data_IF_025974583396
#
_entry.id   IF_025974583396
#
_cell.length_a   1.000
_cell.length_b   1.000
_cell.length_c   1.000
_cell.angle_alpha   90.00
_cell.angle_beta   90.00
_cell.angle_gamma   90.00
#
_symmetry.space_group_name_H-M   'P 1'
#
loop_
_entity.id
_entity.type
_entity.pdbx_description
1 polymer ?
#
# COMPACT_ATOMS: atom_id res chain seq x y z
N UNK A 1 14.66 -2.62 24.45
CA UNK A 1 13.62 -3.68 23.88
C UNK A 1 13.16 -3.33 22.48
N UNK A 2 12.96 -4.09 21.08
CA UNK A 2 12.01 -3.46 20.42
C UNK A 2 10.88 -3.96 20.65
N UNK A 3 10.22 -2.82 20.29
CA UNK A 3 8.71 -2.56 20.26
C UNK A 3 7.56 -3.06 19.47
N UNK A 4 6.89 -3.97 19.40
CA UNK A 4 6.30 -4.72 18.23
C UNK A 4 4.69 -4.29 18.37
N UNK A 5 3.67 -3.91 17.04
CA UNK A 5 2.83 -3.40 17.48
C UNK A 5 1.72 -4.50 16.53
N UNK A 6 0.69 -5.00 16.81
CA UNK A 6 -0.46 -5.60 16.46
C UNK A 6 -1.63 -5.04 16.67
N UNK A 7 -2.55 -5.00 15.79
CA UNK A 7 -3.38 -4.64 15.33
C UNK A 7 -4.85 -4.97 15.71
N UNK A 8 -5.49 -5.48 16.43
CA UNK A 8 -6.80 -6.03 16.46
C UNK A 8 -7.82 -6.09 15.41
N UNK A 9 -8.20 -6.95 14.85
CA UNK A 9 -9.36 -6.97 13.96
C UNK A 9 -10.63 -7.09 13.99
N UNK A 10 -11.08 -6.67 15.52
CA UNK A 10 -12.55 -6.37 15.74
C UNK A 10 -12.15 -4.94 15.24
N UNK A 11 -13.92 -4.71 15.49
CA UNK A 11 -14.21 -3.17 15.61
C UNK A 11 -14.16 -2.17 16.61
N UNK A 12 -12.85 -2.69 17.77
CA UNK A 12 -12.41 -1.88 18.81
C UNK A 12 -11.11 -1.28 18.46
N UNK A 13 -10.53 -1.28 17.12
CA UNK A 13 -9.53 -0.43 16.75
C UNK A 13 -8.01 -0.49 17.75
N UNK A 14 -8.50 -0.90 18.63
CA UNK A 14 -6.75 -1.07 19.69
C UNK A 14 -5.78 -1.54 19.12
N UNK A 15 -4.44 -1.15 19.39
CA UNK A 15 -3.25 -1.80 19.07
C UNK A 15 -2.85 -2.07 20.37
N UNK A 16 -2.50 -3.31 20.24
CA UNK A 16 -1.92 -3.82 21.12
C UNK A 16 -0.10 -4.27 21.01
N UNK A 17 0.63 -3.37 22.19
CA UNK A 17 1.99 -3.45 22.39
C UNK A 17 1.77 -5.24 23.27
N UNK A 18 3.34 -5.63 22.18
CA UNK A 18 3.98 -7.42 22.10
C UNK A 18 5.40 -7.01 22.36
N UNK A 19 5.58 -8.29 23.55
CA UNK A 19 6.98 -8.27 23.83
C UNK A 19 7.72 -9.14 22.47
N UNK A 20 8.99 -9.28 22.35
CA UNK A 20 9.32 -9.80 21.50
C UNK A 20 9.26 -11.55 20.86
N UNK A 21 8.58 -12.03 22.35
CA UNK A 21 8.99 -13.55 22.33
C UNK A 21 7.62 -13.97 21.55
N UNK A 22 6.43 -13.01 22.12
CA UNK A 22 5.38 -13.14 21.46
C UNK A 22 5.30 -12.96 20.26
N UNK A 23 5.73 -12.32 19.81
CA UNK A 23 6.49 -12.05 18.00
C UNK A 23 6.19 -12.66 17.34
N UNK A 24 8.02 -13.83 17.71
CA UNK A 24 8.40 -14.69 17.53
C UNK A 24 7.45 -15.93 17.26
N UNK A 25 6.93 -16.09 17.86
CA UNK A 25 5.84 -16.63 18.43
C UNK A 25 4.76 -17.01 17.43
N UNK A 26 3.80 -15.87 16.88
CA UNK A 26 3.50 -15.65 15.74
C UNK A 26 3.82 -16.21 14.53
N UNK A 27 4.74 -15.28 14.03
CA UNK A 27 5.40 -15.74 13.19
C UNK A 27 6.07 -16.86 12.70
N UNK A 28 6.66 -17.96 13.82
CA UNK A 28 6.96 -19.38 13.79
C UNK A 28 5.51 -20.07 13.79
N UNK A 29 4.01 -19.39 13.80
CA UNK A 29 2.92 -20.55 13.66
C UNK A 29 2.65 -19.94 12.33
N UNK A 30 2.52 -18.87 11.72
CA UNK A 30 2.08 -17.83 10.52
C UNK A 30 3.12 -19.04 9.03
N UNK A 31 4.44 -19.41 9.90
CA UNK A 31 5.58 -19.77 8.64
C UNK A 31 4.98 -21.50 8.76
N UNK A 32 4.65 -22.13 9.87
CA UNK A 32 4.59 -23.21 10.00
C UNK A 32 3.43 -23.94 10.33
N UNK A 33 2.21 -24.21 9.58
CA UNK A 33 1.18 -24.24 10.14
C UNK A 33 1.11 -26.02 11.11
N UNK A 34 1.96 -26.52 11.10
CA UNK A 34 2.19 -27.39 11.79
C UNK A 34 2.62 -27.69 12.74
N UNK A 35 3.46 -26.17 13.42
CA UNK A 35 4.00 -25.81 14.81
C UNK A 35 3.07 -26.06 15.59
N UNK A 36 3.82 -26.71 16.64
CA UNK A 36 3.66 -27.09 18.43
C UNK A 36 4.24 -26.62 19.16
N UNK A 37 3.27 -25.53 19.87
CA UNK A 37 3.84 -24.65 20.89
C UNK A 37 4.14 -25.37 21.79
N UNK A 38 4.92 -25.23 22.90
CA UNK A 38 5.87 -25.72 23.92
C UNK A 38 5.08 -25.45 25.33
N UNK A 39 4.95 -25.65 26.35
CA UNK A 39 3.97 -25.47 27.56
C UNK A 39 4.23 -23.82 27.88
N UNK A 40 5.55 -23.37 27.96
CA UNK A 40 5.51 -21.95 28.01
C UNK A 40 4.63 -21.37 27.31
N UNK A 41 4.85 -21.52 25.59
CA UNK A 41 4.48 -20.77 24.38
C UNK A 41 2.94 -21.01 24.64
N UNK A 42 2.69 -21.89 25.05
CA UNK A 42 0.97 -22.09 25.16
C UNK A 42 0.46 -21.20 26.49
N UNK A 43 1.17 -20.52 27.42
CA UNK A 43 0.65 -19.60 28.02
C UNK A 43 0.56 -18.56 27.76
N UNK A 44 1.56 -17.90 27.06
CA UNK A 44 1.39 -16.69 26.08
C UNK A 44 0.19 -16.63 25.26
N UNK A 45 0.21 -17.59 24.52
CA UNK A 45 -1.19 -17.98 23.62
C UNK A 45 -2.48 -17.66 24.19
N UNK A 46 -2.71 -18.14 25.40
CA UNK A 46 -3.60 -18.09 26.30
C UNK A 46 -3.83 -16.74 26.42
N UNK A 47 -2.88 -15.87 27.20
CA UNK A 47 -2.89 -14.52 27.21
C UNK A 47 -3.08 -13.54 25.91
N UNK A 48 -2.75 -13.66 24.43
CA UNK A 48 -3.03 -12.98 23.27
C UNK A 48 -4.44 -13.49 22.68
N UNK A 49 -4.97 -14.66 23.38
CA UNK A 49 -6.61 -15.16 22.83
C UNK A 49 -7.54 -14.08 24.17
N UNK A 50 -7.00 -14.36 24.98
CA UNK A 50 -7.56 -13.71 26.16
C UNK A 50 -7.69 -11.74 25.58
N UNK A 51 -6.81 -11.30 24.87
CA UNK A 51 -6.55 -10.30 24.68
C UNK A 51 -6.77 -10.16 23.22
N UNK A 52 -7.37 -11.27 22.48
CA UNK A 52 -8.19 -10.60 21.46
C UNK A 52 -6.78 -10.86 20.22
N UNK A 53 -5.80 -10.99 20.31
CA UNK A 53 -4.61 -11.07 19.27
C UNK A 53 -4.79 -12.44 18.73
N UNK A 54 -4.89 -13.21 19.58
CA UNK A 54 -5.08 -14.66 18.19
C UNK A 54 -6.26 -15.44 18.29
N UNK A 55 -7.35 -16.15 17.82
CA UNK A 55 -7.82 -16.88 18.28
C UNK A 55 -7.77 -17.93 18.09
N UNK A 56 -8.68 -19.08 18.94
CA UNK A 56 -8.54 -20.37 19.28
C UNK A 56 -9.45 -21.30 18.30
N UNK A 57 -9.17 -21.40 17.06
CA UNK A 57 -10.10 -21.98 16.35
C UNK A 57 -9.53 -22.92 15.68
N UNK A 58 -10.59 -24.54 15.95
CA UNK A 58 -10.00 -25.40 14.88
C UNK A 58 -10.96 -25.09 13.77
N UNK A 59 -10.64 -23.72 13.47
CA UNK A 59 -11.13 -23.20 12.29
C UNK A 59 -10.11 -23.39 10.64
N UNK A 60 -10.99 -24.07 9.84
CA UNK A 60 -11.16 -23.86 8.36
C UNK A 60 -11.28 -22.48 8.35
N UNK A 61 -10.00 -21.32 8.65
CA UNK A 61 -9.82 -20.16 8.05
C UNK A 61 -11.18 -19.62 7.41
N UNK A 62 -12.09 -19.14 7.72
CA UNK A 62 -13.06 -18.30 7.34
C UNK A 62 -12.09 -17.16 7.15
N UNK A 63 -11.96 -17.03 5.81
CA UNK A 63 -10.99 -15.85 5.04
C UNK A 63 -12.28 -14.45 5.68
N UNK A 64 -11.54 -13.65 6.44
CA UNK A 64 -12.53 -12.78 7.36
C UNK A 64 -13.28 -12.04 5.69
N UNK A 65 -14.73 -12.31 5.67
CA UNK A 65 -15.24 -11.80 5.09
C UNK A 65 -15.18 -10.40 4.74
N UNK A 66 -14.17 -9.81 4.11
CA UNK A 66 -13.92 -8.03 3.91
C UNK A 66 -15.03 -7.48 3.01
N UNK A 67 -15.98 -6.75 3.66
CA UNK A 67 -17.19 -6.19 2.89
C UNK A 67 -16.37 -4.54 3.07
N UNK A 68 -16.74 -3.97 1.85
CA UNK A 68 -16.91 -2.62 1.62
C UNK A 68 -16.85 -2.12 0.35
N UNK A 69 -17.31 -0.81 0.59
CA UNK A 69 -18.46 0.10 -0.55
C UNK A 69 -17.33 0.53 -1.13
N UNK A 70 -16.40 1.49 -0.59
CA UNK A 70 -15.37 2.15 -1.13
C UNK A 70 -13.70 1.73 -0.52
N UNK A 71 -12.99 1.61 -1.45
CA UNK A 71 -11.40 1.42 -0.74
C UNK A 71 -10.56 2.37 -1.26
N UNK A 72 -9.58 2.83 -0.83
CA UNK A 72 -8.57 4.11 -0.68
C UNK A 72 -7.43 3.10 -0.65
N UNK A 73 -6.19 3.52 -1.86
CA UNK A 73 -4.73 3.08 -1.75
C UNK A 73 -4.23 3.92 -2.25
N UNK A 74 -2.89 4.10 -1.13
CA UNK A 74 -1.87 4.83 -1.79
C UNK A 74 -0.78 3.71 -1.91
N UNK A 75 -0.64 4.21 -3.84
CA UNK A 75 0.59 3.29 -4.58
C UNK A 75 1.37 3.33 -4.84
N UNK A 76 3.37 3.03 -4.14
CA UNK A 76 4.13 3.73 -4.22
C UNK A 76 4.78 2.67 -5.32
N UNK A 77 4.96 3.63 -6.92
CA UNK A 77 5.42 2.94 -7.59
C UNK A 77 6.74 2.65 -7.87
N UNK A 78 7.34 3.79 -7.53
CA UNK A 78 8.71 3.18 -7.66
C UNK A 78 9.25 4.62 -5.98
N UNK A 79 10.86 4.19 -5.80
CA UNK A 79 11.52 5.39 -4.40
C UNK A 79 12.14 5.79 -5.74
N UNK A 80 12.60 6.12 -6.69
CA UNK A 80 13.45 6.31 -8.04
C UNK A 80 12.49 7.71 -7.49
N UNK A 81 13.08 9.39 -7.90
CA UNK A 81 12.64 10.67 -8.31
C UNK A 81 14.22 11.57 -8.67
N UNK A 82 13.42 12.52 -9.42
CA UNK A 82 14.46 13.15 -9.76
C UNK A 82 14.87 14.62 -9.14
N UNK A 83 14.09 14.61 -7.91
CA UNK A 83 14.19 15.81 -7.21
C UNK A 83 15.31 15.32 -5.73
N UNK A 84 15.60 16.44 -5.11
CA UNK A 84 16.25 15.88 -3.55
C UNK A 84 15.44 16.83 -2.81
N UNK A 85 14.46 16.82 -2.46
CA UNK A 85 13.40 17.65 -1.76
C UNK A 85 13.50 18.03 -0.15
N UNK A 86 14.37 18.47 0.92
CA UNK A 86 14.70 18.73 2.06
C UNK A 86 13.79 17.96 3.26
N UNK A 87 12.56 17.87 2.71
CA UNK A 87 12.02 17.33 3.74
C UNK A 87 11.28 15.73 3.05
N UNK A 88 11.78 14.88 2.51
CA UNK A 88 11.28 14.07 1.53
C UNK A 88 11.32 12.81 2.45
N UNK A 89 10.21 11.84 2.95
CA UNK A 89 10.21 10.75 3.84
C UNK A 89 11.04 9.59 3.26
N UNK A 90 11.23 9.56 2.22
CA UNK A 90 11.42 8.24 1.15
C UNK A 90 13.06 8.30 1.87
N UNK A 91 13.62 7.51 2.54
CA UNK A 91 15.02 7.71 2.72
C UNK A 91 16.26 6.69 1.83
N UNK A 92 15.84 6.59 0.71
CA UNK A 92 16.69 6.45 -0.34
C UNK A 92 16.21 6.94 -1.41
N UNK A 93 16.40 7.61 -2.26
CA UNK A 93 15.77 8.34 -3.53
C UNK A 93 16.70 7.48 -4.67
N UNK A 94 17.76 6.76 -4.55
CA UNK A 94 18.88 5.98 -5.24
C UNK A 94 18.47 4.56 -5.27
N UNK A 95 16.97 4.00 -4.58
CA UNK A 95 16.93 2.67 -4.21
C UNK A 95 16.43 2.08 -5.58
N UNK A 96 16.44 1.18 -6.52
CA UNK A 96 16.00 0.68 -7.40
C UNK A 96 15.05 -0.15 -7.67
N UNK A 97 13.78 0.07 -6.17
CA UNK A 97 12.84 -0.31 -5.97
C UNK A 97 11.99 0.19 -6.99
N UNK A 98 11.17 -0.45 -7.62
CA UNK A 98 9.79 -0.57 -8.59
C UNK A 98 8.82 -0.90 -8.09
N UNK A 99 7.52 -0.75 -8.39
CA UNK A 99 6.36 -1.58 -8.33
C UNK A 99 6.52 -2.73 -8.88
N UNK A 100 5.98 -4.08 -8.27
CA UNK A 100 6.31 -5.36 -8.85
C UNK A 100 5.32 -5.57 -10.01
N UNK A 101 5.97 -5.93 -11.29
CA UNK A 101 5.43 -5.87 -12.62
C UNK A 101 3.83 -6.58 -12.57
N UNK A 102 3.64 -7.37 -11.67
CA UNK A 102 2.17 -7.76 -11.00
C UNK A 102 1.27 -7.17 -10.28
N UNK A 103 1.81 -5.96 -9.45
CA UNK A 103 0.79 -5.85 -8.97
C UNK A 103 -0.57 -5.30 -8.93
N UNK A 104 -0.72 -4.72 -10.09
CA UNK A 104 -2.38 -4.19 -9.90
C UNK A 104 -3.40 -5.54 -10.66
N UNK A 105 -2.52 -6.65 -11.28
CA UNK A 105 -3.11 -7.99 -11.98
C UNK A 105 -3.14 -8.48 -10.48
N UNK A 106 -2.25 -8.89 -9.31
CA UNK A 106 -3.02 -9.27 -8.46
C UNK A 106 -3.92 -8.34 -7.10
N UNK A 107 -3.91 -6.96 -7.10
CA UNK A 107 -4.55 -6.43 -6.62
C UNK A 107 -6.37 -6.54 -7.45
N UNK A 108 -6.27 -6.50 -8.62
CA UNK A 108 -7.30 -6.42 -9.11
C UNK A 108 -8.39 -7.98 -8.97
N UNK A 109 -7.50 -9.70 -8.42
CA UNK A 109 -8.07 -10.61 -8.09
C UNK A 109 -8.60 -10.10 -6.76
N UNK A 110 -7.81 -9.99 -6.11
CA UNK A 110 -8.21 -9.41 -4.26
C UNK A 110 -9.17 -8.68 -4.43
N UNK A 111 -9.59 -7.56 -4.81
CA UNK A 111 -10.78 -6.39 -5.40
C UNK A 111 -11.92 -7.33 -5.46
N UNK A 112 -11.63 -7.52 -6.59
CA UNK A 112 -12.99 -8.84 -6.66
C UNK A 112 -13.55 -9.68 -5.87
N UNK A 113 -12.54 -10.39 -4.69
CA UNK A 113 -13.37 -10.84 -3.93
C UNK A 113 -13.82 -10.17 -2.73
N UNK A 114 -13.97 -8.83 -2.65
CA UNK A 114 -14.47 -8.20 -1.79
C UNK A 114 -15.98 -7.64 -1.53
N UNK A 115 -16.53 -8.33 -0.84
CA UNK A 115 -18.34 -8.18 -0.85
C UNK A 115 -18.71 -6.37 -0.96
N UNK A 116 -19.69 -6.47 -1.60
CA UNK A 116 -20.82 -5.14 -1.76
C UNK A 116 -19.36 -3.83 -2.82
N UNK A 117 -18.44 -3.97 -3.04
CA UNK A 117 -17.60 -3.09 -3.22
C UNK A 117 -17.82 -2.34 -4.58
N UNK A 118 -17.76 -1.37 -4.80
CA UNK A 118 -18.50 -0.13 -5.60
C UNK A 118 -17.77 0.13 -6.27
N UNK A 119 -16.62 0.57 -5.56
CA UNK A 119 -15.24 1.83 -6.35
C UNK A 119 -14.24 1.73 -5.49
N UNK A 120 -12.96 1.85 -6.02
CA UNK A 120 -11.76 2.06 -5.82
C UNK A 120 -11.12 3.56 -5.94
N UNK A 121 -10.78 3.88 -4.89
CA UNK A 121 -9.53 4.87 -5.24
C UNK A 121 -7.76 4.96 -5.06
N UNK A 122 -7.50 4.92 -6.19
CA UNK A 122 -5.50 4.71 -5.96
C UNK A 122 -4.83 6.10 -6.28
N UNK A 123 -4.28 6.29 -5.16
CA UNK A 123 -3.54 7.48 -5.03
C UNK A 123 -1.50 6.77 -6.00
N UNK A 124 -1.24 7.06 -6.80
CA UNK A 124 0.02 6.82 -7.77
C UNK A 124 0.93 7.99 -7.09
N UNK A 125 1.97 7.11 -6.28
CA UNK A 125 2.58 8.02 -5.46
C UNK A 125 4.27 7.37 -5.50
N UNK A 126 5.31 7.70 -4.64
CA UNK A 126 6.84 7.40 -4.85
C UNK A 126 7.55 8.76 -4.55
N UNK A 127 8.80 8.10 -5.23
CA UNK A 127 9.97 9.24 -5.23
C UNK A 127 9.01 9.93 -6.41
N UNK A 128 8.58 10.11 -7.70
CA UNK A 128 8.44 10.53 -8.81
C UNK A 128 7.29 9.57 -9.58
N UNK A 129 6.25 9.40 -9.63
CA UNK A 129 5.61 7.97 -10.25
C UNK A 129 6.20 8.38 -12.19
N UNK A 130 5.53 9.64 -12.44
CA UNK A 130 6.05 9.87 -13.76
C UNK A 130 7.57 9.36 -14.56
N UNK A 131 8.23 9.07 -13.94
CA UNK A 131 9.70 8.76 -13.99
C UNK A 131 9.88 6.79 -14.40
N UNK A 132 8.65 6.29 -13.61
CA UNK A 132 8.33 4.94 -13.61
C UNK A 132 7.18 4.67 -14.22
N UNK A 133 6.59 5.58 -15.27
CA UNK A 133 5.46 5.37 -16.08
C UNK A 133 5.03 4.55 -17.04
N UNK A 134 6.28 4.05 -17.61
CA UNK A 134 6.25 2.82 -18.62
C UNK A 134 5.77 1.49 -17.45
N UNK A 135 6.36 1.17 -16.06
CA UNK A 135 6.63 0.43 -15.36
C UNK A 135 5.02 -0.05 -14.79
N UNK A 136 3.98 1.10 -14.86
CA UNK A 136 2.63 0.82 -14.55
C UNK A 136 1.28 1.30 -15.18
N UNK A 137 1.81 1.64 -16.33
CA UNK A 137 0.90 2.48 -16.70
C UNK A 137 0.18 1.59 -17.69
N UNK A 138 -0.02 0.44 -18.51
CA UNK A 138 -0.73 -0.49 -18.96
C UNK A 138 -1.39 -1.19 -18.17
N UNK A 139 -0.90 -2.09 -17.08
CA UNK A 139 -1.45 -2.35 -15.76
C UNK A 139 -2.32 -1.42 -15.00
N UNK A 140 -2.38 -0.20 -14.99
CA UNK A 140 -3.16 0.28 -14.75
C UNK A 140 -4.80 0.24 -15.26
N UNK A 141 -4.34 0.42 -16.88
CA UNK A 141 -5.41 0.35 -17.78
C UNK A 141 -6.14 -0.83 -17.76
N UNK A 142 -5.54 -2.10 -17.43
CA UNK A 142 -5.60 -3.32 -17.25
C UNK A 142 -6.78 -3.88 -16.18
N UNK A 143 -6.20 -3.08 -15.04
CA UNK A 143 -6.45 -3.44 -13.50
C UNK A 143 -8.41 -2.04 -14.05
N UNK A 144 -8.13 -1.21 -14.62
CA UNK A 144 -9.75 -0.71 -14.64
C UNK A 144 -10.89 -1.36 -15.95
N UNK A 145 -9.97 -1.61 -16.90
CA UNK A 145 -10.93 -2.62 -17.43
C UNK A 145 -11.68 -3.98 -16.59
N UNK A 146 -10.84 -4.71 -15.90
CA UNK A 146 -10.86 -5.93 -14.76
C UNK A 146 -12.18 -5.15 -14.01
N UNK A 147 -12.18 -4.42 -13.09
CA UNK A 147 -12.88 -3.58 -12.08
C UNK A 147 -14.32 -3.13 -12.81
N UNK A 148 -14.24 -2.55 -14.18
CA UNK A 148 -15.11 -2.10 -14.74
C UNK A 148 -16.00 -3.33 -15.15
N UNK A 149 -15.55 -4.20 -15.73
CA UNK A 149 -16.16 -5.62 -16.29
C UNK A 149 -16.80 -5.88 -14.90
N UNK A 150 -16.86 -6.00 -13.66
CA UNK A 150 -17.59 -6.51 -12.64
C UNK A 150 -18.35 -5.08 -11.72
N UNK A 151 -18.25 -4.22 -12.42
CA UNK A 151 -19.19 -3.15 -12.23
C UNK A 151 -18.64 -1.85 -10.85
N UNK A 152 -17.42 -2.55 -10.87
CA UNK A 152 -16.44 -1.19 -9.88
C UNK A 152 -15.73 -0.11 -10.10
N UNK A 153 -15.99 0.84 -9.97
CA UNK A 153 -15.54 1.79 -10.68
C UNK A 153 -13.96 2.00 -10.21
N UNK A 154 -13.08 2.60 -10.90
CA UNK A 154 -11.74 2.99 -10.77
C UNK A 154 -11.53 4.55 -11.17
N UNK A 155 -11.27 5.45 -9.98
CA UNK A 155 -11.00 6.44 -9.25
C UNK A 155 -9.34 6.38 -9.15
N UNK A 156 -7.86 7.04 -10.34
CA UNK A 156 -7.30 7.10 -10.27
C UNK A 156 -6.57 8.41 -9.90
N UNK A 157 -5.60 8.91 -9.68
CA UNK A 157 -5.18 10.02 -8.85
C UNK A 157 -3.14 9.75 -8.75
N UNK A 158 -2.13 10.67 -10.06
CA UNK A 158 -1.07 10.79 -9.82
C UNK A 158 -0.83 12.20 -8.82
N UNK A 159 -0.03 11.64 -7.97
CA UNK A 159 0.87 12.63 -6.98
C UNK A 159 2.10 13.05 -7.51
N UNK A 160 2.46 14.17 -8.40
CA UNK A 160 3.40 14.56 -8.77
C UNK A 160 4.22 15.65 -8.67
N UNK A 161 5.73 15.93 -8.94
CA UNK A 161 5.97 17.15 -8.92
C UNK A 161 6.12 18.11 -10.05
N UNK A 162 5.79 17.03 -11.35
CA UNK A 162 5.47 17.63 -12.38
C UNK A 162 6.43 18.44 -13.70
N UNK A 163 7.89 17.89 -12.53
CA UNK A 163 8.89 18.26 -13.80
C UNK A 163 9.19 16.98 -15.21
N UNK A 164 8.72 15.82 -14.97
CA UNK A 164 9.12 15.08 -15.98
C UNK A 164 7.45 14.50 -16.56
N UNK A 165 7.39 15.60 -17.24
CA UNK A 165 5.85 15.33 -18.57
C UNK A 165 6.51 15.52 -19.70
N UNK A 166 5.40 14.66 -20.75
CA UNK A 166 5.68 14.95 -21.92
C UNK A 166 4.36 14.86 -22.62
N UNK A 167 3.86 14.92 -23.80
CA UNK A 167 3.04 14.64 -24.72
C UNK A 167 2.35 13.00 -24.40
N UNK A 168 3.16 11.63 -24.65
CA UNK A 168 2.53 11.12 -24.37
C UNK A 168 1.61 10.76 -22.98
N UNK A 169 2.84 10.86 -21.89
CA UNK A 169 1.59 11.19 -20.51
C UNK A 169 0.46 12.12 -20.66
N UNK A 170 0.61 13.20 -21.23
CA UNK A 170 -0.87 14.32 -21.46
C UNK A 170 -1.62 13.17 -21.85
N UNK A 171 -1.55 12.71 -23.04
CA UNK A 171 -2.40 12.02 -23.85
C UNK A 171 -2.98 10.74 -22.83
N UNK A 172 -2.37 10.33 -22.41
CA UNK A 172 -2.33 8.80 -21.62
C UNK A 172 -3.37 9.53 -20.19
N UNK A 173 -2.85 10.27 -19.55
CA UNK A 173 -3.64 11.24 -18.24
C UNK A 173 -5.20 11.54 -18.82
N UNK A 174 -5.11 11.75 -19.82
CA UNK A 174 -6.70 12.28 -20.10
C UNK A 174 -7.42 11.16 -20.93
N UNK A 175 -6.94 10.12 -21.28
CA UNK A 175 -7.67 9.33 -22.16
C UNK A 175 -8.27 8.01 -21.31
N UNK A 176 -7.39 8.21 -20.14
CA UNK A 176 -7.56 7.25 -18.92
C UNK A 176 -8.17 8.24 -17.68
N UNK A 177 -8.54 9.61 -17.78
CA UNK A 177 -9.08 10.19 -16.92
C UNK A 177 -8.79 10.58 -15.21
N UNK A 178 -7.42 10.53 -15.60
CA UNK A 178 -6.70 10.19 -14.41
C UNK A 178 -6.99 11.69 -13.69
N UNK A 179 -6.80 11.82 -12.35
CA UNK A 179 -6.86 12.87 -11.74
C UNK A 179 -5.22 13.20 -11.86
N UNK A 180 -4.52 14.57 -11.30
CA UNK A 180 -3.68 15.08 -11.07
C UNK A 180 -3.31 15.82 -9.78
N UNK A 181 -2.87 15.33 -9.08
CA UNK A 181 -2.02 16.32 -7.89
C UNK A 181 -0.90 16.91 -7.56
N UNK A 182 -0.46 18.07 -7.94
CA UNK A 182 0.90 18.75 -8.09
C UNK A 182 1.35 19.08 -6.52
N UNK A 183 3.11 18.50 -6.42
CA UNK A 183 3.20 18.53 -5.25
C UNK A 183 4.08 20.26 -5.34
N UNK A 184 3.72 21.51 -4.86
CA UNK A 184 4.08 22.64 -4.81
C UNK A 184 4.29 23.44 -3.80
N UNK A 185 5.30 24.08 -3.20
CA UNK A 185 5.82 24.74 -2.00
C UNK A 185 5.12 26.02 -1.84
N UNK A 186 4.03 26.17 -2.48
CA UNK A 186 3.72 27.86 -2.93
C UNK A 186 4.39 28.72 -4.09
N UNK A 187 5.22 29.44 -3.64
CA UNK A 187 6.15 31.11 -4.37
C UNK A 187 7.04 30.18 -5.01
N UNK A 188 7.94 30.83 -6.11
CA UNK A 188 9.17 30.06 -6.59
C UNK A 188 10.17 30.26 -5.61
N UNK A 189 10.52 31.32 -5.12
CA UNK A 189 11.72 30.79 -4.16
C UNK A 189 11.60 29.73 -2.90
N UNK A 190 10.50 29.75 -2.47
CA UNK A 190 10.27 28.72 -1.64
C UNK A 190 10.42 26.85 -2.09
N UNK A 191 9.93 27.24 -3.21
CA UNK A 191 9.93 25.53 -3.50
C UNK A 191 11.01 25.42 -4.62
N UNK A 192 11.94 25.94 -4.65
CA UNK A 192 13.10 26.05 -5.43
C UNK A 192 14.56 25.62 -4.26
N UNK A 193 13.76 26.38 -3.42
CA UNK A 193 14.65 26.12 -1.75
C UNK A 193 14.52 24.87 -1.66
N UNK A 194 13.45 24.22 -1.60
CA UNK A 194 13.06 23.07 -0.91
C UNK A 194 12.99 21.47 -2.11
N UNK A 195 12.65 22.02 -3.15
CA UNK A 195 12.66 20.99 -4.20
C UNK A 195 13.16 21.04 -5.06
N UNK A 196 14.84 20.80 -4.42
CA UNK A 196 16.21 20.55 -5.25
C UNK A 196 16.06 20.09 -6.61
N UNK A 197 16.94 19.87 -7.82
CA UNK A 197 17.50 18.80 -8.08
C UNK A 197 17.88 18.06 -7.88
N UNK A 198 18.16 16.67 -8.05
CA UNK A 198 19.37 15.27 -7.84
C UNK A 198 20.68 16.32 -8.48
N UNK A 199 21.85 16.74 -7.48
CA UNK A 199 22.89 16.43 -8.14
C UNK A 199 23.23 18.31 -8.60
N UNK A 200 21.98 18.80 -8.12
CA UNK A 200 22.32 20.73 -8.35
C UNK A 200 23.10 21.52 -7.23
#
# INVERSE_FOLDING_TARGET
GNVHFVTREDSSGGALVIDQSASMLIEAMQRDPSYKPSASEFEVLERLATEGVVSRTDATQRDPQFSADNLQFWVQTSDRCNLACTYCYIPSLNSARVCRPDLFSLFGKKLLGVNGLKSVSIKLAGGEPLLSFHDWCEDLVELRNTLTASNIRLNARIITNLTFLNRKIIDYIKANEIGVSVSLDGLAANNDRNRVFQGS
#
